data_IF_766435308673
#
_entry.id   IF_766435308673
#
_cell.length_a   1.000
_cell.length_b   1.000
_cell.length_c   1.000
_cell.angle_alpha   90.00
_cell.angle_beta   90.00
_cell.angle_gamma   90.00
#
_symmetry.space_group_name_H-M   'P 1'
#
loop_
_entity.id
_entity.type
_entity.pdbx_description
1 polymer ?
#
# COMPACT_ATOMS: atom_id res chain seq x y z
N UNK A 1 -0.21 -0.27 -11.48
CA UNK A 1 0.14 0.66 -10.96
C UNK A 1 1.32 -0.23 -9.82
N UNK A 2 2.39 0.31 -9.88
CA UNK A 2 3.67 -0.39 -9.12
C UNK A 2 4.51 1.10 -8.29
N UNK A 3 4.29 1.23 -7.06
CA UNK A 3 4.92 1.93 -6.19
C UNK A 3 5.21 1.07 -4.96
N UNK A 4 6.80 1.77 -4.60
CA UNK A 4 7.21 1.46 -3.16
C UNK A 4 6.70 1.70 -1.92
N UNK A 5 7.24 1.08 -1.19
CA UNK A 5 6.42 1.19 0.76
C UNK A 5 7.22 0.85 1.61
N UNK A 6 7.36 1.21 3.00
CA UNK A 6 7.82 1.09 3.86
C UNK A 6 6.63 0.09 4.46
N UNK A 7 6.83 -1.23 4.94
CA UNK A 7 5.66 -1.60 6.30
C UNK A 7 6.80 -2.26 7.31
N UNK A 8 6.38 -1.39 7.97
CA UNK A 8 7.01 -1.78 9.96
C UNK A 8 6.25 -2.84 10.49
N UNK A 9 6.63 -4.00 10.86
CA UNK A 9 5.93 -4.70 11.66
C UNK A 9 7.21 -4.60 12.95
N UNK A 10 6.61 -3.90 13.95
CA UNK A 10 7.60 -3.93 15.37
C UNK A 10 8.46 -3.34 14.53
N UNK A 11 10.14 -4.25 15.03
CA UNK A 11 11.03 -3.41 14.76
C UNK A 11 11.41 -3.53 13.35
N UNK A 12 10.79 -4.61 12.83
CA UNK A 12 11.50 -4.85 11.21
C UNK A 12 11.05 -3.91 10.20
N UNK A 13 11.89 -3.61 9.17
CA UNK A 13 11.09 -3.06 8.02
C UNK A 13 11.19 -3.76 6.95
N UNK A 14 9.68 -3.79 6.09
CA UNK A 14 9.71 -4.34 4.66
C UNK A 14 9.67 -3.55 3.82
N UNK A 15 10.59 -3.44 2.73
CA UNK A 15 10.68 -2.45 1.54
C UNK A 15 9.79 -3.43 0.58
N UNK A 16 8.51 -2.83 0.11
CA UNK A 16 7.38 -3.50 -0.47
C UNK A 16 7.52 -2.69 -1.55
N UNK A 17 6.55 -3.32 -2.32
CA UNK A 17 5.77 -2.87 -4.02
C UNK A 17 4.23 -2.44 -3.79
N UNK A 18 4.17 -1.67 -3.74
CA UNK A 18 2.22 -1.78 -3.69
C UNK A 18 1.32 -2.16 -4.56
N UNK A 19 1.12 -3.24 -4.87
CA UNK A 19 -0.02 -3.87 -6.36
C UNK A 19 -1.29 -2.86 -6.09
N UNK A 20 -2.10 -2.53 -5.07
CA UNK A 20 -3.26 -2.27 -5.67
C UNK A 20 -3.77 -1.42 -3.79
N UNK A 21 -4.01 -0.28 -4.24
CA UNK A 21 -4.67 0.23 -3.38
C UNK A 21 -5.88 0.65 -3.11
N UNK A 22 -6.73 0.77 -2.42
CA UNK A 22 -8.41 1.00 -1.77
C UNK A 22 -8.59 2.24 -0.47
N UNK A 23 -9.54 2.91 -0.69
CA UNK A 23 -9.60 3.31 0.71
C UNK A 23 -9.43 2.87 1.92
N UNK A 24 -9.67 1.45 1.83
CA UNK A 24 -9.63 0.41 3.05
C UNK A 24 -8.38 -0.47 3.14
N UNK A 25 -7.66 -0.21 2.71
CA UNK A 25 -6.55 -1.73 2.67
C UNK A 25 -5.43 -1.09 1.16
N UNK A 26 -4.45 -2.09 1.26
CA UNK A 26 -3.40 -2.65 0.07
C UNK A 26 -3.18 -3.71 -0.08
N UNK A 27 -2.58 -4.07 -0.96
CA UNK A 27 -2.15 -5.30 -1.33
C UNK A 27 -0.55 -5.13 -1.46
N UNK A 28 0.45 -5.87 -1.05
CA UNK A 28 1.90 -5.22 -1.11
C UNK A 28 2.90 -7.04 -0.87
N UNK A 29 3.86 -6.81 -1.59
CA UNK A 29 4.88 -7.77 -1.68
C UNK A 29 6.30 -7.09 -2.12
N UNK A 30 7.19 -7.60 -1.20
CA UNK A 30 7.06 -9.03 -0.37
C UNK A 30 6.98 -9.20 0.96
N UNK A 31 6.43 -9.84 1.56
CA UNK A 31 6.43 -9.57 3.05
C UNK A 31 6.06 -11.14 3.50
N UNK A 32 6.42 -11.59 4.80
CA UNK A 32 6.23 -12.70 5.56
C UNK A 32 5.02 -13.01 5.77
N UNK A 33 5.25 -14.46 6.49
CA UNK A 33 3.51 -15.33 6.55
C UNK A 33 3.11 -14.71 7.93
N UNK A 34 4.54 -14.50 8.72
CA UNK A 34 4.39 -14.32 10.06
C UNK A 34 3.61 -12.87 10.17
N UNK A 35 3.63 -12.14 9.13
CA UNK A 35 3.31 -11.12 9.68
C UNK A 35 1.46 -11.16 9.68
N UNK A 36 1.26 -12.07 9.17
CA UNK A 36 -0.30 -12.01 8.93
C UNK A 36 -0.69 -12.24 10.79
N UNK A 37 -1.79 -11.03 10.88
CA UNK A 37 -2.46 -10.77 11.89
C UNK A 37 -1.64 -9.47 13.04
N UNK A 38 -0.64 -9.43 12.64
CA UNK A 38 0.39 -8.15 13.02
C UNK A 38 0.12 -6.71 12.82
N UNK A 39 -0.32 -6.04 13.68
CA UNK A 39 -0.25 -4.67 13.25
C UNK A 39 0.96 -4.13 12.27
N UNK A 40 0.78 -3.17 11.64
CA UNK A 40 1.98 -2.80 10.68
C UNK A 40 1.39 -0.91 10.62
N UNK A 41 2.22 -0.04 10.29
CA UNK A 41 2.53 0.89 10.08
C UNK A 41 3.32 0.94 8.19
N UNK A 42 2.23 1.20 7.60
CA UNK A 42 2.72 1.52 5.88
C UNK A 42 3.40 2.84 5.86
N UNK A 43 4.72 3.30 5.30
CA UNK A 43 4.69 4.96 4.92
C UNK A 43 4.88 4.57 3.54
N UNK A 44 4.12 5.23 2.69
CA UNK A 44 4.19 5.39 1.27
C UNK A 44 4.83 6.64 0.66
N UNK A 45 5.57 7.09 -0.09
CA UNK A 45 5.94 7.96 -0.54
C UNK A 45 5.05 9.12 -1.04
N UNK A 46 5.59 10.06 0.26
CA UNK A 46 3.94 11.60 -0.35
C UNK A 46 2.90 11.09 0.23
N UNK A 47 3.08 10.26 1.32
CA UNK A 47 1.55 9.81 2.28
C UNK A 47 2.36 9.52 3.48
N UNK A 48 1.50 10.41 4.68
CA UNK A 48 2.17 10.21 5.71
C UNK A 48 2.08 8.55 5.96
N UNK A 49 1.95 8.29 7.28
CA UNK A 49 1.93 7.17 8.04
C UNK A 49 0.87 6.82 8.26
N UNK A 50 -0.07 5.17 7.53
CA UNK A 50 -0.92 4.70 7.56
C UNK A 50 -0.70 3.38 8.80
N UNK A 51 -1.93 3.09 9.49
CA UNK A 51 -1.68 2.03 10.46
C UNK A 51 -2.75 0.81 9.91
N UNK A 52 -2.30 -0.04 9.82
CA UNK A 52 -3.40 -1.57 9.64
C UNK A 52 -2.73 -2.48 10.20
N UNK A 53 -3.24 -3.44 9.75
CA UNK A 53 -3.03 -4.86 10.16
C UNK A 53 -3.00 -5.77 8.97
N UNK A 54 -2.02 -6.63 9.06
CA UNK A 54 -1.75 -7.74 7.82
C UNK A 54 -3.09 -8.81 7.65
N UNK A 55 -3.93 -8.81 7.43
CA UNK A 55 -5.41 -9.67 7.27
C UNK A 55 -4.92 -11.01 6.60
N UNK A 56 -4.06 -11.08 5.20
CA UNK A 56 -4.04 -12.63 4.89
C UNK A 56 -2.60 -12.44 4.35
N UNK A 57 -2.29 -13.44 3.99
CA UNK A 57 -1.14 -13.89 2.97
C UNK A 57 -0.97 -14.86 2.17
N UNK A 58 0.04 -14.58 0.94
CA UNK A 58 -0.10 -15.87 -0.12
C UNK A 58 0.98 -15.68 -0.87
N UNK A 59 1.68 -16.77 -1.05
CA UNK A 59 2.75 -16.35 -2.46
C UNK A 59 3.31 -15.47 -2.26
N UNK A 60 3.91 -14.67 -1.14
CA UNK A 60 4.34 -13.55 -0.64
C UNK A 60 3.88 -12.57 -0.97
N UNK A 61 3.03 -12.29 -0.60
CA UNK A 61 1.94 -11.52 -0.96
C UNK A 61 0.92 -10.88 0.09
N UNK A 62 0.51 -9.76 0.44
CA UNK A 62 -0.15 -9.78 1.75
C UNK A 62 -1.04 -8.79 1.59
N UNK A 63 -2.11 -8.70 1.83
CA UNK A 63 -3.28 -7.75 2.28
C UNK A 63 -3.47 -6.97 3.22
N UNK A 64 -3.39 -6.20 3.76
CA UNK A 64 -3.47 -4.93 4.48
C UNK A 64 -4.49 -4.22 4.28
N UNK A 65 -5.44 -4.03 6.00
CA UNK A 65 -6.36 -3.75 5.96
C UNK A 65 -5.87 -2.60 6.72
N UNK A 66 -6.05 -1.08 6.13
CA UNK A 66 -6.12 0.11 7.14
C UNK A 66 -6.98 0.07 8.61
N UNK A 67 -6.19 0.41 9.48
CA UNK A 67 -7.22 0.57 10.69
C UNK A 67 -8.69 1.87 11.04
N UNK A 68 -8.30 2.77 10.34
CA UNK A 68 -9.20 3.29 9.35
C UNK A 68 -9.31 3.88 8.25
N UNK A 69 -10.09 3.58 7.22
CA UNK A 69 -10.27 4.23 5.86
C UNK A 69 -9.31 5.07 5.73
N UNK A 70 -8.84 5.85 4.40
CA UNK A 70 -8.34 6.27 3.92
C UNK A 70 -8.68 7.62 3.44
N UNK A 71 -8.87 8.93 3.91
CA UNK A 71 -9.31 9.94 3.25
C UNK A 71 -9.62 9.95 1.34
N UNK A 72 -10.48 9.94 1.34
CA UNK A 72 -10.74 9.85 -0.16
C UNK A 72 -10.13 10.87 -1.03
N UNK A 73 -9.89 11.57 -0.64
CA UNK A 73 -9.01 13.26 -1.07
C UNK A 73 -7.05 12.68 -0.72
N UNK A 74 -7.01 12.47 0.10
CA UNK A 74 -5.81 11.56 0.11
C UNK A 74 -5.66 10.63 -0.79
N UNK A 75 -6.13 9.69 -0.62
CA UNK A 75 -6.25 8.20 -1.54
C UNK A 75 -6.08 9.02 -3.61
N UNK A 76 -7.24 10.00 -3.93
CA UNK A 76 -7.46 10.57 -4.80
C UNK A 76 -5.92 11.56 -5.16
N UNK A 77 -5.35 11.48 -4.13
CA UNK A 77 -4.30 12.88 -4.41
C UNK A 77 -3.20 11.76 -4.85
N UNK A 78 -2.88 10.57 -4.02
CA UNK A 78 -2.13 10.02 -3.96
C UNK A 78 -1.96 9.35 -5.81
N UNK A 79 -3.14 8.62 -6.27
CA UNK A 79 -3.32 7.60 -7.29
C UNK A 79 -3.23 8.75 -8.35
N UNK A 80 -3.58 10.25 -8.35
CA UNK A 80 -3.58 10.82 -8.99
C UNK A 80 -1.99 11.31 -9.83
N UNK A 81 -0.94 11.32 -8.78
CA UNK A 81 0.24 11.50 -8.99
C UNK A 81 0.55 10.52 -9.93
N UNK A 82 0.47 9.24 -9.29
CA UNK A 82 0.81 8.11 -10.26
C UNK A 82 0.38 7.98 -11.47
N UNK A 83 -0.84 8.32 -11.89
CA UNK A 83 -1.65 8.42 -12.51
C UNK A 83 -1.06 8.93 -13.70
N UNK A 84 -0.52 10.37 -13.23
CA UNK A 84 0.04 11.36 -13.82
C UNK A 84 1.26 10.76 -14.07
N UNK A 85 1.93 10.33 -13.89
CA UNK A 85 3.30 9.49 -14.25
C UNK A 85 3.09 8.97 -15.07
N UNK A 86 2.05 7.64 -15.07
CA UNK A 86 1.86 6.72 -15.79
C UNK A 86 1.36 7.28 -16.96
N UNK A 87 0.12 8.06 -17.15
CA UNK A 87 -0.44 8.87 -17.86
C UNK A 87 -0.19 9.10 -18.95
N UNK A 88 1.22 9.86 -18.57
CA UNK A 88 1.97 10.08 -19.96
C UNK A 88 2.11 9.08 -20.97
N UNK A 89 1.82 7.79 -20.41
CA UNK A 89 2.05 6.75 -21.32
C UNK A 89 0.64 5.79 -21.81
N UNK A 90 -0.63 6.40 -20.53
CA UNK A 90 -1.85 5.46 -21.17
C UNK A 90 -3.36 6.57 -20.67
N UNK A 91 -2.61 7.37 -20.73
CA UNK A 91 -3.73 8.63 -20.88
C UNK A 91 -5.11 8.10 -21.63
N UNK A 92 -4.09 7.69 -23.00
CA UNK A 92 -5.46 7.12 -23.57
C UNK A 92 -6.61 6.06 -23.42
N UNK A 93 -6.05 5.33 -22.56
CA UNK A 93 -6.70 4.56 -22.19
C UNK A 93 -8.45 4.84 -21.96
N UNK A 94 -8.41 5.73 -22.07
CA UNK A 94 -9.63 6.24 -21.50
C UNK A 94 -10.90 6.93 -22.26
#
# INVERSE_FOLDING_TARGET
>A
MRCKASVRVGKVYYQVEVHDISLGGMKVEPIEEYCVGKKVIVVIESFGPVKGEVRWYRDRRAGIVFDKPLDFDQLSEWVGKRLEMASLKAATKR
#
